data_IF_298085889367
#
_entry.id   IF_298085889367
#
_cell.length_a   1.000
_cell.length_b   1.000
_cell.length_c   1.000
_cell.angle_alpha   90.00
_cell.angle_beta   90.00
_cell.angle_gamma   90.00
#
_symmetry.space_group_name_H-M   'P 1'
#
loop_
_entity.id
_entity.type
_entity.pdbx_description
1 polymer ?
#
# COMPACT_ATOMS: atom_id res chain seq x y z
N UNK A 1 -2.25 -8.68 29.45
CA UNK A 1 -1.95 -9.05 28.98
C UNK A 1 -2.53 -9.03 28.31
N UNK A 2 -2.60 -8.96 27.10
CA UNK A 2 -2.56 -8.79 26.64
C UNK A 2 -1.93 -8.88 26.00
N UNK A 3 -2.46 -9.30 26.00
CA UNK A 3 -2.34 -9.92 25.57
C UNK A 3 -1.52 -9.43 24.40
N UNK A 4 -2.46 -9.13 24.52
CA UNK A 4 -2.50 -9.03 22.94
C UNK A 4 -1.11 -9.06 22.50
N UNK A 5 -0.64 -9.34 22.35
CA UNK A 5 0.82 -9.35 22.18
C UNK A 5 1.23 -9.30 20.83
N UNK A 6 0.06 -9.12 19.70
CA UNK A 6 0.42 -9.51 18.50
C UNK A 6 0.34 -7.51 18.29
N UNK A 7 1.82 -6.89 17.81
CA UNK A 7 1.94 -5.18 17.41
C UNK A 7 0.86 -5.17 16.42
N UNK A 8 0.16 -3.85 16.78
CA UNK A 8 -0.88 -3.63 16.11
C UNK A 8 0.27 -3.24 14.07
N UNK A 9 -0.77 -4.14 13.26
CA UNK A 9 0.18 -3.87 12.10
C UNK A 9 -0.86 -2.65 11.48
N UNK A 10 -0.25 -1.70 10.52
CA UNK A 10 -0.83 -0.39 9.67
C UNK A 10 -0.44 -0.19 8.74
N UNK A 11 -1.52 -0.18 7.15
CA UNK A 11 -1.36 0.04 5.98
C UNK A 11 -2.13 1.04 5.61
N UNK A 12 -1.34 1.53 4.51
CA UNK A 12 -1.88 2.47 3.37
C UNK A 12 -2.53 1.99 2.29
N UNK A 13 -3.75 1.99 1.74
CA UNK A 13 -4.21 1.54 0.95
C UNK A 13 -5.00 2.94 -0.22
N UNK A 14 -4.18 2.94 -1.55
CA UNK A 14 -5.10 4.16 -2.54
C UNK A 14 -5.50 3.74 -3.85
N UNK A 15 -6.44 3.88 -4.18
CA UNK A 15 -7.26 3.52 -5.04
C UNK A 15 -8.14 4.34 -5.46
N UNK A 16 -8.30 4.63 -6.45
CA UNK A 16 -9.39 5.81 -6.66
C UNK A 16 -10.91 5.22 -7.26
N UNK A 17 -11.27 3.53 -7.10
CA UNK A 17 -12.18 2.78 -6.90
C UNK A 17 -12.91 2.99 -6.01
N UNK A 18 -13.44 3.06 -5.19
CA UNK A 18 -14.40 3.24 -4.21
C UNK A 18 -14.69 1.89 -3.25
N UNK A 19 -15.13 1.14 -4.27
CA UNK A 19 -15.98 -0.04 -4.31
C UNK A 19 -14.48 -1.25 -4.13
N UNK A 20 -13.35 -1.25 -5.16
CA UNK A 20 -12.15 -1.65 -4.34
C UNK A 20 -11.53 -1.58 -3.43
N UNK A 21 -11.39 -0.37 -3.37
CA UNK A 21 -10.74 0.28 -1.57
C UNK A 21 -11.18 -0.28 -1.02
N UNK A 22 -12.96 -0.09 -0.80
CA UNK A 22 -13.66 -0.72 0.26
C UNK A 22 -13.24 -2.43 0.57
N UNK A 23 -13.05 -3.03 -0.31
CA UNK A 23 -12.98 -4.58 -0.23
C UNK A 23 -11.48 -4.51 0.18
N UNK A 24 -10.22 -4.05 -0.40
CA UNK A 24 -8.93 -3.82 0.27
C UNK A 24 -9.20 -3.07 1.81
N UNK A 25 -9.71 -2.73 2.32
CA UNK A 25 -9.57 -2.50 3.53
C UNK A 25 -10.68 -3.63 4.76
N UNK A 26 -11.36 -3.76 4.13
CA UNK A 26 -12.01 -4.84 4.87
C UNK A 26 -11.06 -6.50 4.78
N UNK A 27 -10.58 -6.50 3.51
CA UNK A 27 -9.76 -7.52 3.85
C UNK A 27 -8.47 -7.46 4.23
N UNK A 28 -7.74 -6.65 4.78
CA UNK A 28 -6.91 -6.14 5.49
C UNK A 28 -7.55 -5.73 6.96
N UNK A 29 -8.45 -5.51 6.91
CA UNK A 29 -8.45 -5.44 8.66
C UNK A 29 -8.76 -6.67 9.17
N UNK A 30 -9.61 -7.95 7.94
CA UNK A 30 -9.53 -9.25 8.55
C UNK A 30 -8.37 -9.80 8.92
N UNK A 31 -7.16 -9.43 8.14
CA UNK A 31 -5.66 -9.81 8.70
C UNK A 31 -5.10 -9.40 9.59
N UNK A 32 -5.86 -8.27 10.56
CA UNK A 32 -5.52 -7.72 12.00
C UNK A 32 -4.52 -6.38 11.07
N UNK A 33 -4.90 -5.62 10.16
CA UNK A 33 -4.54 -4.00 10.12
C UNK A 33 -5.14 -3.29 10.23
N UNK A 34 -4.70 -2.19 11.22
CA UNK A 34 -5.66 -1.58 10.72
C UNK A 34 -4.83 -0.16 9.71
N UNK A 35 -6.03 0.41 8.60
CA UNK A 35 -6.02 0.89 7.71
C UNK A 35 -6.54 2.40 7.64
N UNK A 36 -5.52 3.08 6.46
CA UNK A 36 -5.61 3.97 6.40
C UNK A 36 -6.08 4.12 4.72
N UNK A 37 -7.31 4.24 4.37
CA UNK A 37 -7.51 3.91 3.01
C UNK A 37 -8.17 5.29 2.32
N UNK A 38 -7.97 5.51 0.97
CA UNK A 38 -7.92 6.98 0.61
C UNK A 38 -8.60 6.79 -0.89
N UNK A 39 -9.17 7.53 -1.19
CA UNK A 39 -9.08 7.45 -3.18
C UNK A 39 -7.73 8.44 -3.65
N UNK A 40 -7.02 9.12 -3.04
CA UNK A 40 -6.62 10.17 -3.19
C UNK A 40 -5.54 10.43 -2.38
N UNK A 41 -4.04 10.90 -2.82
CA UNK A 41 -2.33 11.17 -1.93
C UNK A 41 -3.05 12.35 -1.35
N UNK A 42 -3.66 13.50 -1.65
CA UNK A 42 -3.59 14.29 -0.61
C UNK A 42 -4.44 13.73 0.82
N UNK A 43 -5.57 13.33 0.79
CA UNK A 43 -6.08 12.57 2.04
C UNK A 43 -5.18 11.87 2.80
N UNK A 44 -4.22 11.17 1.96
CA UNK A 44 -3.35 10.04 2.73
C UNK A 44 -2.27 11.26 3.36
N UNK A 45 -2.00 12.45 2.85
CA UNK A 45 -0.94 12.92 3.62
C UNK A 45 -1.35 13.58 4.39
N UNK A 46 -2.80 14.21 4.48
CA UNK A 46 -3.59 14.92 5.46
C UNK A 46 -4.25 14.40 6.65
N UNK A 47 -3.84 12.86 6.51
CA UNK A 47 -4.33 12.10 7.72
C UNK A 47 -3.41 11.30 8.46
N UNK A 48 -2.02 10.88 7.85
CA UNK A 48 -0.75 10.48 8.14
C UNK A 48 -0.49 10.98 9.33
N UNK A 49 -0.36 12.08 9.85
CA UNK A 49 0.49 12.78 11.09
C UNK A 49 -0.50 12.48 11.98
N UNK A 50 0.15 11.81 13.23
CA UNK A 50 -0.67 10.79 13.83
C UNK A 50 -0.87 9.79 13.91
N UNK A 51 -1.15 9.07 12.65
CA UNK A 51 -1.09 7.58 13.06
C UNK A 51 0.12 6.72 12.98
N UNK A 52 0.78 5.87 13.05
CA UNK A 52 1.91 5.01 13.28
C UNK A 52 2.75 4.96 11.96
N UNK A 53 3.76 4.06 11.65
CA UNK A 53 4.12 4.13 11.07
C UNK A 53 3.88 2.92 9.71
N UNK A 54 3.35 3.43 8.84
CA UNK A 54 2.77 1.75 7.82
C UNK A 54 3.61 0.93 7.66
N UNK A 55 3.33 0.11 8.10
CA UNK A 55 4.02 -1.06 7.81
C UNK A 55 4.10 -1.76 6.18
N UNK A 56 3.25 -1.34 5.69
CA UNK A 56 3.36 -1.43 3.92
C UNK A 56 2.24 -0.49 3.00
N UNK A 57 2.47 -0.13 2.10
CA UNK A 57 2.06 0.60 1.06
C UNK A 57 0.96 0.12 0.47
N UNK A 58 -0.59 0.12 -0.01
CA UNK A 58 -0.69 -0.68 -0.99
C UNK A 58 -1.15 0.17 -2.01
N UNK A 59 -0.90 0.52 -3.31
CA UNK A 59 -1.63 1.41 -4.36
C UNK A 59 -1.85 1.08 -5.71
N UNK A 60 -3.18 1.46 -5.81
CA UNK A 60 -3.50 0.98 -7.33
C UNK A 60 -2.08 1.80 -8.51
N UNK A 61 -1.76 2.00 -9.60
CA UNK A 61 -0.48 2.39 -10.49
C UNK A 61 -1.12 3.55 -10.80
N UNK A 62 -2.97 3.38 -11.66
CA UNK A 62 -3.24 5.00 -11.89
C UNK A 62 -4.07 5.13 -11.05
N UNK A 63 -3.71 6.61 -10.96
CA UNK A 63 -4.37 7.57 -9.73
C UNK A 63 -5.13 8.73 -10.48
N UNK A 64 -5.60 10.00 -9.84
CA UNK A 64 -5.83 10.55 -9.90
C UNK A 64 -5.44 11.72 -9.85
N UNK A 65 -5.68 12.93 -10.57
CA UNK A 65 -4.71 14.44 -10.30
C UNK A 65 -3.62 14.26 -10.92
N UNK A 66 -3.19 13.36 -12.10
CA UNK A 66 -1.20 12.95 -12.35
C UNK A 66 -0.76 12.39 -11.48
N UNK A 67 -1.26 11.54 -10.46
CA UNK A 67 -0.74 10.69 -9.52
C UNK A 67 -1.00 9.20 -10.05
N UNK A 68 0.77 8.70 -10.00
CA UNK A 68 0.55 7.20 -10.24
C UNK A 68 0.93 6.54 -8.99
N UNK A 69 0.66 5.28 -8.88
CA UNK A 69 1.32 4.33 -7.54
C UNK A 69 2.57 5.21 -7.26
N UNK A 70 3.56 5.09 -8.19
CA UNK A 70 5.36 5.34 -8.14
C UNK A 70 5.30 6.39 -7.67
N UNK A 71 4.37 7.71 -7.61
CA UNK A 71 4.47 8.76 -7.17
C UNK A 71 4.00 8.91 -5.91
N UNK A 72 2.79 8.20 -5.89
CA UNK A 72 2.09 8.33 -4.45
C UNK A 72 2.84 7.46 -3.49
N UNK A 73 3.69 6.17 -3.74
CA UNK A 73 4.88 5.57 -2.79
C UNK A 73 5.66 6.82 -2.28
N UNK A 74 6.29 7.20 -3.25
CA UNK A 74 7.68 8.53 -2.57
C UNK A 74 6.64 9.56 -1.99
N UNK A 75 5.85 10.03 -2.12
CA UNK A 75 5.12 10.74 -1.44
C UNK A 75 4.64 10.45 -0.18
N UNK A 76 4.02 9.11 0.24
CA UNK A 76 4.06 8.80 1.74
C UNK A 76 5.38 8.40 2.26
N UNK A 77 6.44 7.89 1.56
CA UNK A 77 7.46 7.61 2.36
C UNK A 77 7.93 8.81 2.50
N UNK A 78 8.09 9.42 1.99
CA UNK A 78 8.57 11.36 1.88
C UNK A 78 8.11 11.86 3.58
N UNK A 79 6.86 11.78 3.17
CA UNK A 79 6.30 12.01 4.56
C UNK A 79 6.62 11.22 6.18
N UNK A 80 6.83 9.71 5.79
CA UNK A 80 7.28 8.92 6.67
C UNK A 80 8.75 9.06 7.60
N UNK A 81 9.65 9.96 6.22
CA UNK A 81 10.74 9.35 6.83
C UNK A 81 11.73 8.59 6.56
N UNK A 82 10.77 7.34 5.92
CA UNK A 82 11.59 5.91 5.84
C UNK A 82 11.07 5.40 4.76
N UNK A 83 12.02 4.01 4.26
CA UNK A 83 11.37 3.72 2.87
C UNK A 83 10.23 2.56 3.30
N UNK A 84 9.05 2.46 3.37
CA UNK A 84 7.76 1.52 3.74
C UNK A 84 7.71 0.74 2.52
N UNK A 85 7.64 -0.83 2.70
CA UNK A 85 7.41 -1.59 1.89
C UNK A 85 6.10 -1.24 1.02
N UNK A 86 6.60 -1.32 -0.15
CA UNK A 86 5.15 -0.98 -1.15
C UNK A 86 4.63 -2.05 -2.20
N UNK A 87 3.54 -1.94 -2.44
CA UNK A 87 3.11 -2.60 -3.40
C UNK A 87 2.68 -2.24 -4.51
N UNK A 88 2.47 -2.14 -5.92
CA UNK A 88 1.25 -1.79 -6.69
C UNK A 88 0.89 -2.79 -7.31
N UNK A 89 -0.25 -2.29 -7.49
CA UNK A 89 -1.36 -3.27 -7.88
C UNK A 89 -1.65 -2.57 -9.57
N UNK A 90 -1.78 -3.16 -10.39
CA UNK A 90 -1.59 -2.76 -12.08
C UNK A 90 -2.30 -3.80 -13.38
N UNK A 91 -2.97 -3.33 -13.89
CA UNK A 91 -2.96 -4.28 -14.76
C UNK A 91 -1.69 -4.00 -16.13
N UNK A 92 -1.37 -3.32 -15.75
CA UNK A 92 0.26 -2.49 -16.80
C UNK A 92 1.51 -3.71 -16.76
N UNK A 93 1.55 -4.00 -17.66
CA UNK A 93 2.94 -4.96 -18.01
C UNK A 93 3.98 -3.65 -18.71
N UNK A 94 4.22 -2.81 -18.86
CA UNK A 94 4.70 -2.18 -19.52
C UNK A 94 6.30 -2.10 -18.89
N UNK A 95 7.34 -2.13 -19.35
CA UNK A 95 8.92 -2.19 -19.37
C UNK A 95 8.92 -1.01 -18.42
N UNK A 96 9.12 -0.07 -18.81
CA UNK A 96 8.80 1.61 -17.95
C UNK A 96 8.60 1.26 -16.47
N UNK A 97 7.49 0.87 -16.45
CA UNK A 97 6.87 0.66 -14.82
C UNK A 97 7.54 -0.53 -14.34
N UNK A 98 8.08 -1.43 -14.83
CA UNK A 98 8.81 -2.27 -14.09
C UNK A 98 10.37 -2.07 -13.92
N UNK A 99 10.78 -1.35 -14.16
CA UNK A 99 11.90 -0.46 -14.20
C UNK A 99 11.94 0.71 -12.91
N UNK A 100 10.68 1.45 -13.39
CA UNK A 100 10.90 2.43 -12.37
C UNK A 100 10.53 1.72 -10.85
N UNK A 101 9.24 1.33 -10.72
CA UNK A 101 9.35 0.30 -9.33
C UNK A 101 10.04 -0.40 -8.56
N UNK A 102 11.35 -1.08 -9.61
CA UNK A 102 12.29 -2.13 -9.43
C UNK A 102 13.60 -0.52 -8.75
N UNK A 103 13.77 0.50 -9.41
CA UNK A 103 14.51 1.71 -8.62
C UNK A 103 14.11 2.22 -8.08
N UNK A 104 13.15 2.45 -7.24
CA UNK A 104 12.43 2.40 -6.19
C UNK A 104 11.65 1.56 -4.71
N UNK A 105 12.41 0.42 -5.40
CA UNK A 105 11.96 -1.08 -4.42
C UNK A 105 10.82 -0.98 -3.96
N UNK A 106 9.72 -0.66 -4.86
CA UNK A 106 8.33 -1.15 -5.28
C UNK A 106 7.94 -2.68 -5.49
N UNK A 107 7.35 -3.06 -4.93
CA UNK A 107 7.29 -4.52 -5.87
C UNK A 107 5.47 -3.87 -6.65
N UNK A 108 5.55 -5.30 -7.82
CA UNK A 108 4.13 -4.96 -8.37
C UNK A 108 3.46 -6.24 -8.58
N UNK A 109 2.34 -6.24 -8.45
CA UNK A 109 0.94 -7.48 -8.76
C UNK A 109 0.49 -6.77 -9.60
N UNK A 110 0.24 -8.09 -10.89
CA UNK A 110 -0.40 -7.80 -11.77
C UNK A 110 -1.77 -7.91 -11.36
N UNK A 111 -3.38 -7.47 -11.65
CA UNK A 111 -4.18 -7.81 -11.90
C UNK A 111 -4.78 -8.49 -12.62
N UNK A 112 -5.62 -9.59 -12.34
CA UNK A 112 -6.39 -9.55 -11.30
C UNK A 112 -5.53 -10.47 -10.13
N UNK A 113 -5.52 -9.88 -8.65
CA UNK A 113 -4.97 -10.04 -7.70
C UNK A 113 -5.82 -11.29 -6.50
N UNK A 114 -5.12 -12.36 -6.31
CA UNK A 114 -5.82 -13.57 -5.39
C UNK A 114 -5.94 -12.78 -4.20
N UNK A 115 -6.31 -12.85 -3.03
CA UNK A 115 -6.15 -12.49 -1.72
C UNK A 115 -5.12 -12.89 -0.66
N UNK A 116 -4.80 -14.41 -1.24
CA UNK A 116 -3.74 -15.14 -0.53
C UNK A 116 -2.19 -14.94 -1.35
N UNK A 117 -2.40 -14.35 -2.46
CA UNK A 117 -1.25 -13.81 -3.24
C UNK A 117 -0.96 -12.94 -2.59
N UNK A 118 -1.60 -11.55 -2.70
CA UNK A 118 -1.08 -10.51 -1.66
C UNK A 118 -0.85 -10.73 -0.52
N UNK A 119 -1.57 -11.45 0.45
CA UNK A 119 -1.30 -11.35 1.44
C UNK A 119 0.31 -11.94 1.92
N UNK A 120 0.38 -13.03 0.74
CA UNK A 120 1.61 -13.76 0.85
C UNK A 120 3.17 -12.48 0.44
N UNK A 121 2.44 -11.53 -0.46
CA UNK A 121 3.28 -11.17 -0.71
C UNK A 121 3.92 -9.72 0.09
N UNK A 122 2.82 -9.57 0.76
CA UNK A 122 2.65 -8.60 1.88
C UNK A 122 3.80 -8.97 3.38
N UNK A 123 3.48 -9.97 3.64
CA UNK A 123 4.26 -10.88 4.43
C UNK A 123 5.81 -10.68 4.45
N UNK A 124 5.84 -11.77 3.10
CA UNK A 124 7.28 -11.42 2.60
C UNK A 124 7.81 -10.54 2.93
N UNK A 125 7.34 -9.21 2.53
CA UNK A 125 8.08 -7.61 1.89
C UNK A 125 8.03 -7.01 3.78
N UNK A 126 7.16 -7.91 4.36
CA UNK A 126 7.46 -7.29 6.27
C UNK A 126 8.56 -8.02 6.88
N UNK A 127 8.67 -9.41 6.01
CA UNK A 127 9.29 -10.27 7.27
C UNK A 127 10.91 -9.91 7.20
N UNK A 128 10.78 -9.39 5.43
CA UNK A 128 12.34 -8.99 5.84
C UNK A 128 12.94 -7.58 5.34
N UNK A 129 11.61 -6.67 5.92
CA UNK A 129 12.16 -5.41 6.66
C UNK A 129 11.96 -5.36 8.16
#
# INVERSE_FOLDING_TARGET
MDMSATPDRFAVVIDDESIILAGMEIMLDTWGYQVLAAEDVETVLAKLPGCPLPNVILSDYRLRDGWSGITAVRAVREACGVTVPAIILTGDTGAELMAAAKADQIRILHKPVQPNDLRRQIDSLIAVG
#
